data_IF_120312637471
#
_entry.id   IF_120312637471
#
_cell.length_a   1.000
_cell.length_b   1.000
_cell.length_c   1.000
_cell.angle_alpha   90.00
_cell.angle_beta   90.00
_cell.angle_gamma   90.00
#
_symmetry.space_group_name_H-M   'P 1'
#
loop_
_entity.id
_entity.type
_entity.pdbx_description
1 polymer ?
#
# COMPACT_ATOMS: atom_id res chain seq x y z
N UNK A 1 -6.48 -16.74 6.68
CA UNK A 1 -6.21 -15.90 7.90
C UNK A 1 -5.18 -14.79 6.87
N UNK A 2 -5.60 -13.49 7.28
CA UNK A 2 -4.67 -12.04 7.27
C UNK A 2 -3.76 -12.43 7.44
N UNK A 3 -2.36 -12.85 6.46
CA UNK A 3 -1.06 -12.78 6.23
C UNK A 3 -0.29 -11.72 6.80
N UNK A 4 -1.33 -10.38 6.76
CA UNK A 4 -0.20 -9.17 7.37
C UNK A 4 -0.77 -9.01 8.93
N UNK A 5 -1.82 -9.56 9.36
CA UNK A 5 -2.41 -9.13 11.03
C UNK A 5 -1.20 -10.53 11.42
N UNK A 6 -1.10 -11.02 10.89
CA UNK A 6 -0.49 -12.11 11.72
C UNK A 6 1.15 -11.74 12.12
N UNK A 7 1.39 -11.15 10.13
CA UNK A 7 3.28 -11.10 10.78
C UNK A 7 3.16 -9.76 11.62
N UNK A 8 2.10 -8.75 11.30
CA UNK A 8 1.91 -7.68 12.59
C UNK A 8 2.27 -8.04 14.22
N UNK A 9 1.07 -8.76 14.79
CA UNK A 9 1.27 -9.52 15.50
C UNK A 9 2.71 -9.95 16.04
N UNK A 10 3.16 -10.75 15.10
CA UNK A 10 4.71 -11.40 15.25
C UNK A 10 5.62 -10.41 15.32
N UNK A 11 5.60 -8.90 14.90
CA UNK A 11 6.24 -8.15 14.69
C UNK A 11 5.99 -6.87 15.09
N UNK A 12 5.05 -6.51 16.09
CA UNK A 12 4.89 -5.72 17.05
C UNK A 12 5.53 -5.08 17.80
N UNK A 13 6.57 -6.16 18.78
CA UNK A 13 7.37 -5.92 19.81
C UNK A 13 8.98 -5.51 18.92
N UNK A 14 9.04 -6.44 17.60
CA UNK A 14 10.52 -6.55 16.78
C UNK A 14 11.45 -5.10 16.99
N UNK A 15 12.43 -5.50 16.52
CA UNK A 15 13.34 -3.96 16.09
C UNK A 15 12.99 -3.17 15.30
N UNK A 16 13.31 -2.02 14.80
CA UNK A 16 13.37 -1.41 13.74
C UNK A 16 13.46 -1.65 12.61
N UNK A 17 15.08 -1.95 12.51
CA UNK A 17 15.33 -3.08 11.25
C UNK A 17 14.84 -4.29 10.95
N UNK A 18 13.92 -4.85 11.66
CA UNK A 18 13.09 -6.02 11.33
C UNK A 18 11.68 -5.59 10.77
N UNK A 19 11.12 -4.76 11.23
CA UNK A 19 10.21 -3.79 10.63
C UNK A 19 10.14 -3.66 9.46
N UNK A 20 11.36 -3.16 8.65
CA UNK A 20 11.89 -2.28 7.82
C UNK A 20 12.13 -3.58 6.61
N UNK A 21 12.88 -4.30 7.38
CA UNK A 21 12.94 -5.73 5.93
C UNK A 21 11.63 -6.25 5.90
N UNK A 22 10.41 -6.45 6.94
CA UNK A 22 9.24 -6.82 6.85
C UNK A 22 8.23 -5.99 6.04
N UNK A 23 8.44 -5.10 6.10
CA UNK A 23 7.61 -3.66 5.70
C UNK A 23 7.70 -4.44 3.86
N UNK A 24 9.22 -4.04 3.44
CA UNK A 24 9.71 -4.40 2.20
C UNK A 24 9.17 -5.72 1.58
N UNK A 25 8.79 -6.77 2.32
CA UNK A 25 8.55 -7.44 1.98
C UNK A 25 7.32 -7.85 1.71
N UNK A 26 6.77 -7.04 2.48
CA UNK A 26 4.86 -6.93 2.05
C UNK A 26 4.43 -5.95 1.09
N UNK A 27 5.69 -5.12 0.76
CA UNK A 27 5.50 -3.90 -0.50
C UNK A 27 5.74 -4.70 -1.91
N UNK A 28 6.53 -5.59 -1.70
CA UNK A 28 7.33 -6.87 -3.39
C UNK A 28 6.59 -8.27 -3.22
N UNK A 29 6.01 -7.90 -1.79
CA UNK A 29 5.16 -9.79 -1.68
C UNK A 29 3.68 -9.96 -2.31
N UNK A 30 3.08 -10.47 -1.68
CA UNK A 30 1.75 -11.05 -1.62
C UNK A 30 0.34 -10.07 -1.56
N UNK A 31 1.14 -9.28 -0.27
CA UNK A 31 -0.46 -8.37 0.23
C UNK A 31 0.28 -7.09 -0.89
N UNK A 32 0.75 -6.23 -1.19
CA UNK A 32 1.48 -5.43 -2.27
C UNK A 32 0.68 -6.16 -3.48
N UNK A 33 0.45 -7.12 -4.08
CA UNK A 33 0.15 -7.55 -5.05
C UNK A 33 -0.79 -8.08 -4.88
N UNK A 34 -1.76 -8.05 -3.84
CA UNK A 34 -3.36 -8.17 -3.60
C UNK A 34 -3.57 -6.80 -3.58
N UNK A 35 -3.26 -5.53 -2.77
CA UNK A 35 -3.49 -4.33 -2.90
C UNK A 35 -3.33 -3.48 -3.83
N UNK A 36 -2.06 -4.12 -4.55
CA UNK A 36 -2.49 -3.25 -6.24
C UNK A 36 -3.33 -3.87 -7.17
N UNK A 37 -3.62 -4.97 -7.11
CA UNK A 37 -5.37 -5.71 -7.82
C UNK A 37 -6.37 -5.39 -7.66
N UNK A 38 -6.73 -5.61 -5.90
CA UNK A 38 -8.09 -4.64 -5.84
C UNK A 38 -8.15 -3.14 -6.47
N UNK A 39 -7.11 -2.46 -6.12
CA UNK A 39 -7.07 -0.76 -6.29
C UNK A 39 -7.21 -0.53 -8.64
N UNK A 40 -7.36 -1.85 -8.75
CA UNK A 40 -7.30 -1.74 -10.30
C UNK A 40 -5.99 -1.63 -10.89
N UNK A 41 -5.04 -1.35 -10.43
CA UNK A 41 -3.69 -1.11 -10.96
C UNK A 41 -3.47 0.53 -10.91
N UNK A 42 -4.43 1.34 -10.18
CA UNK A 42 -4.70 2.70 -10.34
C UNK A 42 -3.10 3.28 -8.88
N UNK A 43 -3.53 4.58 -9.50
CA UNK A 43 -2.78 5.64 -8.37
C UNK A 43 -3.86 6.36 -7.73
N UNK A 44 -3.74 6.15 -6.87
CA UNK A 44 -4.88 6.53 -5.62
C UNK A 44 -5.03 8.27 -5.51
N UNK A 45 -3.49 8.56 -5.78
CA UNK A 45 -3.71 10.42 -5.88
C UNK A 45 -4.07 10.70 -7.28
N UNK A 46 -3.59 10.24 -8.04
CA UNK A 46 -3.93 10.66 -9.63
C UNK A 46 -5.70 10.59 -9.70
N UNK A 47 -5.66 9.21 -8.91
CA UNK A 47 -7.48 9.44 -9.43
C UNK A 47 -8.29 10.37 -8.52
N UNK A 48 -7.91 10.56 -7.55
CA UNK A 48 -8.24 11.88 -6.61
C UNK A 48 -8.36 13.14 -6.98
N UNK A 49 -7.45 13.21 -7.56
CA UNK A 49 -7.10 14.39 -8.48
C UNK A 49 -8.02 14.71 -9.89
N UNK A 50 -8.25 13.63 -10.05
CA UNK A 50 -9.03 13.35 -11.52
C UNK A 50 -8.15 13.61 -13.39
N UNK A 51 -6.77 12.89 -12.49
CA UNK A 51 -5.79 13.08 -13.56
C UNK A 51 -5.86 11.03 -13.83
N UNK A 52 -5.66 10.74 -15.32
CA UNK A 52 -5.62 9.72 -15.89
C UNK A 52 -4.11 8.85 -14.27
N UNK A 53 -4.53 7.88 -13.67
CA UNK A 53 -4.30 6.78 -12.82
C UNK A 53 -3.66 5.82 -12.95
N UNK A 54 -3.86 5.58 -14.38
CA UNK A 54 -3.05 3.90 -15.17
C UNK A 54 -1.66 4.44 -15.64
N UNK A 55 -1.11 4.03 -14.84
CA UNK A 55 1.04 3.77 -15.32
C UNK A 55 0.73 3.07 -16.91
N UNK A 56 2.26 2.50 -17.05
CA UNK A 56 2.40 1.75 -18.73
C UNK A 56 1.77 1.04 -18.61
N UNK A 57 1.85 -0.21 -19.27
CA UNK A 57 1.24 -1.59 -19.35
C UNK A 57 2.92 -2.48 -19.57
N UNK A 58 2.09 -3.23 -18.29
CA UNK A 58 3.42 -4.32 -18.04
C UNK A 58 3.54 -5.68 -19.13
N UNK A 59 4.81 -6.35 -19.15
CA UNK A 59 4.72 -7.46 -20.10
C UNK A 59 3.31 -8.30 -19.92
N UNK A 60 2.96 -8.15 -18.46
CA UNK A 60 1.72 -9.63 -18.15
C UNK A 60 0.69 -8.54 -18.45
N UNK A 61 0.80 -7.17 -18.90
CA UNK A 61 -0.92 -7.25 -19.72
C UNK A 61 -1.32 -6.07 -18.21
N UNK A 62 -0.40 -5.99 -17.03
CA UNK A 62 -1.31 -5.10 -15.56
C UNK A 62 -0.70 -4.06 -15.93
N UNK A 63 -1.21 -2.85 -15.74
CA UNK A 63 -0.86 -1.12 -15.47
C UNK A 63 0.38 -1.17 -14.10
N UNK A 64 1.20 -0.91 -14.45
CA UNK A 64 2.53 -0.42 -13.17
C UNK A 64 1.71 0.30 -12.64
N UNK A 65 1.99 -0.38 -11.42
CA UNK A 65 1.63 0.81 -9.84
C UNK A 65 2.46 0.36 -8.80
N UNK A 66 3.32 0.91 -7.85
CA UNK A 66 4.04 0.97 -6.59
C UNK A 66 3.19 1.05 -5.49
N UNK A 67 3.00 0.09 -4.80
CA UNK A 67 2.83 -0.14 -3.37
C UNK A 67 3.95 0.89 -2.40
N UNK A 68 3.31 1.24 -1.57
CA UNK A 68 3.77 2.35 -0.55
C UNK A 68 2.97 2.15 1.07
N UNK A 69 3.87 1.82 2.00
CA UNK A 69 2.90 2.30 3.13
C UNK A 69 3.30 3.74 3.71
N UNK A 70 2.03 4.20 4.07
CA UNK A 70 1.77 5.48 4.35
C UNK A 70 1.96 6.15 5.59
N UNK A 71 1.68 5.61 7.12
CA UNK A 71 3.03 5.62 8.14
C UNK A 71 3.91 4.72 8.33
N UNK A 72 4.99 5.71 8.92
CA UNK A 72 6.47 5.00 8.97
C UNK A 72 6.20 3.68 9.75
N UNK A 73 6.74 2.65 9.14
CA UNK A 73 6.52 1.56 9.85
C UNK A 73 7.73 1.35 10.95
N UNK A 74 8.42 2.46 11.34
CA UNK A 74 9.24 2.95 12.49
C UNK A 74 8.55 2.99 13.70
N UNK A 75 6.72 3.70 13.14
CA UNK A 75 6.46 4.21 14.68
C UNK A 75 6.01 2.60 15.69
N UNK A 76 5.31 2.97 16.67
CA UNK A 76 4.97 2.15 17.67
C UNK A 76 3.55 1.90 17.27
N UNK A 77 2.76 2.22 16.65
CA UNK A 77 1.14 2.07 16.22
C UNK A 77 0.60 0.49 15.59
N UNK A 78 -0.06 0.14 16.12
CA UNK A 78 -0.75 -0.84 15.57
C UNK A 78 -1.35 -0.96 14.33
N UNK A 79 -1.34 -1.54 13.58
CA UNK A 79 -1.85 -1.47 12.36
C UNK A 79 -0.91 -1.19 10.93
N UNK A 80 0.62 -0.87 11.16
CA UNK A 80 1.26 0.15 10.46
C UNK A 80 1.98 -1.32 9.21
N UNK A 81 1.93 -2.15 9.56
CA UNK A 81 2.20 -3.55 8.54
C UNK A 81 0.84 -3.87 7.58
N UNK A 82 -0.17 -3.07 8.53
CA UNK A 82 -1.52 -3.64 7.61
C UNK A 82 -1.67 -3.37 6.07
N UNK A 83 -2.40 -3.87 5.47
CA UNK A 83 -2.86 -3.30 4.05
C UNK A 83 -3.47 -2.01 3.44
N UNK A 84 -3.82 -1.92 5.21
CA UNK A 84 -4.76 -0.36 5.70
C UNK A 84 -4.15 0.70 5.63
N UNK A 85 -2.89 0.74 5.62
CA UNK A 85 -1.44 1.54 5.55
C UNK A 85 -0.93 1.51 4.21
N UNK A 86 -1.19 0.38 3.52
CA UNK A 86 -0.84 0.85 2.04
C UNK A 86 -1.52 1.63 0.75
N UNK A 87 -0.52 2.38 0.53
CA UNK A 87 -1.89 2.82 -1.04
C UNK A 87 -0.84 2.91 -2.39
N UNK A 88 -1.80 3.05 -3.56
CA UNK A 88 -1.13 2.46 -4.60
C UNK A 88 -0.56 3.90 -5.40
N UNK A 89 0.35 3.90 -6.24
CA UNK A 89 1.25 5.11 -6.12
C UNK A 89 1.66 4.74 -7.58
N UNK A 90 1.73 6.02 -8.67
CA UNK A 90 2.46 6.07 -9.88
C UNK A 90 3.78 5.98 -9.38
N UNK A 91 4.99 5.98 -10.01
CA UNK A 91 6.21 6.39 -9.50
C UNK A 91 6.89 7.49 -9.49
N UNK A 92 6.15 8.83 -10.06
CA UNK A 92 5.95 10.19 -10.26
C UNK A 92 5.41 10.14 -8.60
N UNK A 93 4.32 10.28 -8.59
CA UNK A 93 3.58 10.89 -6.94
C UNK A 93 4.46 9.58 -5.51
N UNK A 94 4.68 8.82 -5.73
CA UNK A 94 5.38 7.72 -4.94
C UNK A 94 6.65 8.70 -4.70
N UNK A 95 7.41 9.13 -5.20
CA UNK A 95 8.82 9.82 -5.38
C UNK A 95 8.32 11.13 -4.38
N UNK A 96 7.36 12.13 -5.39
CA UNK A 96 6.60 12.99 -4.77
C UNK A 96 6.69 12.95 -3.00
N UNK A 97 5.85 11.91 -2.88
CA UNK A 97 5.66 11.25 -1.37
C UNK A 97 6.94 11.04 -0.14
N UNK A 98 7.91 10.44 -0.96
CA UNK A 98 9.41 10.44 -0.54
C UNK A 98 9.83 11.81 -0.17
N UNK A 99 9.89 12.51 -0.72
CA UNK A 99 10.75 14.10 -1.29
C UNK A 99 10.47 15.16 -1.40
N UNK A 100 9.24 15.15 -1.73
CA UNK A 100 8.37 16.85 -2.12
C UNK A 100 7.85 17.10 -0.98
N UNK A 101 7.07 18.41 -0.96
CA UNK A 101 5.44 18.76 0.06
C UNK A 101 4.77 17.93 0.29
N UNK A 102 4.20 16.70 0.59
CA UNK A 102 3.50 15.80 0.35
C UNK A 102 3.06 15.80 2.25
N UNK A 103 1.83 15.66 2.80
CA UNK A 103 1.76 15.09 4.42
C UNK A 103 0.30 13.97 4.16
N UNK A 104 0.61 13.04 3.84
CA UNK A 104 -0.28 11.88 4.29
C UNK A 104 -0.91 11.60 5.67
N UNK A 105 -1.92 11.99 5.85
CA UNK A 105 -2.78 11.61 7.58
C UNK A 105 -3.62 10.26 7.28
N UNK A 106 -2.99 9.20 7.71
CA UNK A 106 -4.21 7.72 7.97
C UNK A 106 -5.52 8.33 9.01
N UNK A 107 -6.72 8.19 8.62
CA UNK A 107 -8.28 8.20 9.42
C UNK A 107 -8.39 6.36 9.45
N UNK A 108 -9.28 5.91 10.32
CA UNK A 108 -9.98 4.81 10.41
C UNK A 108 -10.73 4.71 9.05
N UNK A 109 -10.96 5.61 7.91
CA UNK A 109 -11.92 5.41 6.77
C UNK A 109 -11.35 5.63 6.03
N UNK A 110 -9.80 6.80 5.67
CA UNK A 110 -9.55 7.57 4.67
C UNK A 110 -8.09 7.40 4.69
N UNK A 111 -7.14 8.12 3.87
CA UNK A 111 -6.18 8.86 3.70
C UNK A 111 -6.56 10.50 3.32
N UNK A 112 -6.00 10.87 4.32
CA UNK A 112 -5.84 12.96 4.15
C UNK A 112 -4.72 12.95 3.72
N UNK A 113 -4.79 13.31 2.59
CA UNK A 113 -3.50 13.81 1.56
C UNK A 113 -3.20 15.22 1.32
N UNK A 114 -2.49 16.33 1.91
CA UNK A 114 -2.08 17.41 1.80
C UNK A 114 -0.66 17.22 0.68
N UNK A 115 -1.74 17.74 -0.88
CA UNK A 115 -0.07 17.81 -1.42
C UNK A 115 -0.10 19.07 -2.89
N UNK A 116 1.19 19.65 -2.79
CA UNK A 116 1.11 20.92 -3.56
C UNK A 116 -0.42 21.83 -3.31
N UNK A 117 -0.64 22.21 -2.21
CA UNK A 117 -1.36 22.94 -1.32
C UNK A 117 -3.25 22.26 -1.40
N UNK A 118 -2.97 21.13 -2.13
CA UNK A 118 -4.59 20.78 -2.17
C UNK A 118 -5.17 19.25 -1.17
N UNK A 119 -5.80 19.00 -0.84
CA UNK A 119 -5.80 18.47 0.19
C UNK A 119 -7.40 17.34 -0.34
N UNK A 120 -7.14 16.12 -0.12
CA UNK A 120 -7.52 14.72 -1.15
C UNK A 120 -8.25 14.21 0.21
N UNK A 121 -9.23 13.22 -0.11
CA UNK A 121 -9.82 12.47 1.13
C UNK A 121 -9.70 11.41 0.08
N UNK A 122 -9.21 9.99 0.57
CA UNK A 122 -8.58 8.91 -0.17
C UNK A 122 -9.49 7.84 0.93
N UNK A 123 -10.66 7.04 0.23
CA UNK A 123 -10.70 5.97 1.00
C UNK A 123 -9.50 4.99 1.24
N UNK A 124 -9.62 4.20 1.84
CA UNK A 124 -8.54 2.96 2.80
C UNK A 124 -9.14 2.04 1.68
N UNK A 125 -8.59 1.22 1.42
CA UNK A 125 -8.44 -0.29 0.87
C UNK A 125 -9.26 -1.46 2.09
N UNK A 126 -10.41 -1.63 1.86
CA UNK A 126 -10.30 -2.82 3.12
C UNK A 126 -10.67 -3.88 2.26
N UNK A 127 -9.65 -4.77 2.13
CA UNK A 127 -9.58 -5.85 2.23
C UNK A 127 -10.51 -7.08 2.66
N UNK A 128 -11.36 -7.78 1.40
CA UNK A 128 -12.28 -8.13 2.20
C UNK A 128 -11.97 -9.86 3.31
N UNK A 129 -11.99 -9.78 4.18
CA UNK A 129 -11.99 -11.04 5.35
C UNK A 129 -12.18 -12.66 4.77
N UNK A 130 -12.00 -13.11 3.70
CA UNK A 130 -12.05 -14.56 3.27
C UNK A 130 -11.75 -14.66 1.79
N UNK A 131 -11.07 -14.44 0.95
CA UNK A 131 -10.31 -14.53 -0.36
C UNK A 131 -9.44 -15.80 0.13
N UNK A 132 -9.86 -17.03 -0.22
CA UNK A 132 -9.06 -17.97 -0.06
C UNK A 132 -7.81 -18.02 -1.07
N UNK A 133 -6.60 -17.09 -0.58
CA UNK A 133 -5.14 -17.23 -1.17
C UNK A 133 -5.33 -18.52 -1.99
N UNK A 134 -5.87 -18.66 -3.59
CA UNK A 134 -5.88 -20.28 -4.40
C UNK A 134 -4.42 -20.20 -4.34
N UNK A 135 -3.40 -20.83 -3.41
CA UNK A 135 -2.59 -21.65 -3.79
C UNK A 135 -2.64 -22.79 -4.95
N UNK A 136 -3.08 -22.89 -6.01
CA UNK A 136 -2.17 -23.92 -6.75
C UNK A 136 -0.83 -23.87 -6.42
N UNK A 137 -0.24 -24.56 -6.01
CA UNK A 137 1.28 -25.03 -5.94
C UNK A 137 0.81 -26.00 -7.91
N UNK A 138 1.85 -24.78 -8.79
CA UNK A 138 2.61 -25.84 -9.77
C UNK A 138 3.81 -26.47 -9.21
N UNK A 139 3.51 -27.66 -8.75
CA UNK A 139 4.61 -29.00 -8.84
C UNK A 139 4.40 -29.25 -10.50
N UNK A 140 5.40 -28.34 -11.19
CA UNK A 140 6.10 -29.58 -12.28
C UNK A 140 7.41 -28.65 -12.80
#
# INVERSE_FOLDING_TARGET
MDVVAELEERYQNASTEVKLRVSKSIERGRVGAAVKKANGYKCQLCEAMNHAPLGFRKRNGDHYVEAHHVMPVSSRQKGVLGASNIMTLCANHHRHVHYGDVEIVISATDFSAAIDGVVLSIPRLVLPTGDPLNVEQSDA
#
